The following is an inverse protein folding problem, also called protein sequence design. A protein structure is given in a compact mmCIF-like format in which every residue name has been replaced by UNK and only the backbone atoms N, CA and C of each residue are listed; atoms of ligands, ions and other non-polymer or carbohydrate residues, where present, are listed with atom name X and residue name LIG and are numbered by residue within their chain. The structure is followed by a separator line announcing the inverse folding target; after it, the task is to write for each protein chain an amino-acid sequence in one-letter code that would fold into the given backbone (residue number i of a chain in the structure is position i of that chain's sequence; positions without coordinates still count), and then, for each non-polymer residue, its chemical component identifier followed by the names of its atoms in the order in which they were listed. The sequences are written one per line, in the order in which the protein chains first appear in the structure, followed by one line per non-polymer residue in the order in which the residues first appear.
data_IF_626119986096
#
_entry.id   IF_626119986096
#
_cell.length_a   1.000
_cell.length_b   1.000
_cell.length_c   1.000
_cell.angle_alpha   90.00
_cell.angle_beta   90.00
_cell.angle_gamma   90.00
#
_symmetry.space_group_name_H-M   'P 1'
#
loop_
_entity.id
_entity.type
_entity.pdbx_description
1 polymer ?
#
# COMPACT_ATOMS: atom_id res chain seq x y z
N UNK A 1 12.76 -13.82 -3.95
CA UNK A 1 12.72 -12.75 -2.96
C UNK A 1 11.16 -12.12 -3.06
N UNK A 2 10.70 -12.02 -4.22
CA UNK A 2 9.39 -10.76 -4.06
C UNK A 2 8.27 -12.13 -3.20
N UNK A 3 8.36 -13.32 -3.77
CA UNK A 3 7.19 -14.18 -3.62
C UNK A 3 6.58 -14.29 -2.34
N UNK A 4 7.85 -14.41 -1.30
CA UNK A 4 7.71 -14.21 0.04
C UNK A 4 7.23 -12.52 0.71
N UNK A 5 7.66 -11.54 0.54
CA UNK A 5 6.97 -10.28 0.57
C UNK A 5 5.59 -10.10 0.40
N UNK A 6 5.20 -10.50 -0.91
CA UNK A 6 3.78 -10.39 -0.94
C UNK A 6 3.12 -11.41 -0.34
N UNK A 7 3.16 -12.63 -0.12
CA UNK A 7 2.22 -13.81 0.76
C UNK A 7 2.67 -13.28 1.95
N UNK A 8 4.21 -12.86 2.48
CA UNK A 8 3.93 -12.53 3.92
C UNK A 8 3.11 -10.80 4.38
N UNK A 9 3.14 -10.29 3.35
CA UNK A 9 2.59 -8.89 3.60
C UNK A 9 0.63 -9.43 3.66
N UNK A 10 0.64 -10.51 2.96
CA UNK A 10 -1.25 -10.79 2.75
C UNK A 10 -1.38 -11.11 3.73
N UNK A 11 -0.32 -12.37 4.28
CA UNK A 11 -1.02 -13.29 5.27
C UNK A 11 -0.70 -12.13 6.72
N UNK A 12 -0.13 -11.37 6.96
CA UNK A 12 -0.09 -10.65 8.51
C UNK A 12 -1.10 -10.05 8.01
N UNK A 13 -1.86 -9.59 7.37
CA UNK A 13 -2.97 -8.52 7.46
C UNK A 13 -4.25 -9.10 7.17
N UNK A 14 -3.87 -10.24 6.96
CA UNK A 14 -5.39 -11.20 7.54
C UNK A 14 -5.28 -11.64 8.90
N UNK A 15 -3.98 -12.06 9.63
CA UNK A 15 -3.94 -12.42 10.56
C UNK A 15 -4.29 -11.51 11.73
N UNK A 16 -3.65 -10.36 11.35
CA UNK A 16 -3.47 -9.10 12.63
C UNK A 16 -4.17 -7.88 11.59
N UNK A 17 -5.19 -7.90 10.95
CA UNK A 17 -5.38 -6.76 10.56
C UNK A 17 -5.58 -5.38 11.47
N UNK A 18 -5.89 -5.30 12.59
CA UNK A 18 -5.62 -3.68 13.27
C UNK A 18 -4.10 -3.53 13.62
N UNK A 19 -3.20 -4.75 12.97
CA UNK A 19 -2.02 -4.26 13.63
C UNK A 19 -1.55 -3.16 13.11
N UNK A 20 0.04 -2.46 13.36
CA UNK A 20 0.38 -1.23 12.95
C UNK A 20 1.14 -1.88 11.35
N UNK A 21 0.79 -0.77 10.46
CA UNK A 21 1.67 -0.77 9.27
C UNK A 21 3.08 -1.06 9.49
N UNK A 22 3.96 0.01 10.45
CA UNK A 22 5.27 -0.23 10.30
C UNK A 22 5.95 -1.86 10.39
N UNK A 23 4.62 -2.77 11.19
CA UNK A 23 5.31 -4.39 11.38
C UNK A 23 5.88 -4.96 10.26
N UNK A 24 5.23 -4.12 8.96
CA UNK A 24 5.22 -4.68 7.48
C UNK A 24 5.78 -4.07 6.64
N UNK A 25 5.07 -3.02 6.87
CA UNK A 25 5.48 -2.20 5.75
C UNK A 25 6.64 -1.01 6.47
N UNK A 26 7.70 -0.63 5.71
CA UNK A 26 8.19 0.47 5.32
C UNK A 26 8.28 1.79 5.37
N UNK A 27 8.68 3.04 6.30
CA UNK A 27 8.45 4.21 6.45
C UNK A 27 8.15 5.03 5.07
N UNK A 28 9.30 4.36 4.04
CA UNK A 28 8.79 5.25 3.03
C UNK A 28 7.92 4.58 1.69
N UNK A 29 7.37 3.24 2.14
CA UNK A 29 5.88 3.28 1.56
C UNK A 29 5.02 3.60 2.07
N UNK A 30 4.82 3.46 3.46
CA UNK A 30 3.75 4.40 4.63
C UNK A 30 3.73 5.91 3.64
N UNK A 31 4.80 6.19 3.97
CA UNK A 31 4.75 8.22 3.52
C UNK A 31 3.91 7.54 1.94
N UNK A 32 4.14 6.73 1.04
CA UNK A 32 4.31 7.74 -0.34
C UNK A 32 2.51 6.99 -0.02
N UNK A 33 2.03 5.49 0.45
CA UNK A 33 0.52 5.53 0.12
C UNK A 33 -0.35 7.04 1.02
N UNK A 34 0.34 7.77 2.04
CA UNK A 34 -0.06 8.71 2.65
C UNK A 34 -0.32 9.57 1.80
N UNK A 35 0.61 10.02 1.28
CA UNK A 35 0.87 11.22 0.36
C UNK A 35 -0.11 10.56 -1.04
N UNK A 36 -0.62 9.70 -1.46
CA UNK A 36 -1.09 9.37 -2.46
C UNK A 36 -2.80 9.29 -2.13
N UNK A 37 -2.99 8.85 -0.56
CA UNK A 37 -4.60 9.17 0.07
C UNK A 37 -4.93 10.57 0.02
N UNK A 38 -3.66 11.38 0.82
CA UNK A 38 -4.12 13.13 0.80
C UNK A 38 -4.17 13.47 -0.38
N UNK A 39 -3.86 13.17 -1.15
CA UNK A 39 -4.43 13.66 -2.74
C UNK A 39 -5.59 12.82 -3.20
N UNK A 40 -6.02 12.30 -2.83
CA UNK A 40 -7.70 11.82 -2.81
C UNK A 40 -8.80 12.66 -2.47
N UNK A 41 -9.56 12.88 -3.30
CA UNK A 41 -11.00 13.57 -2.82
C UNK A 41 -11.47 13.01 -1.38
N UNK A 42 -11.46 12.16 -1.76
CA UNK A 42 -12.01 11.34 -0.21
C UNK A 42 -10.79 10.32 0.46
N UNK A 43 -10.67 10.38 1.20
CA UNK A 43 -9.50 9.69 2.40
C UNK A 43 -9.60 8.31 2.06
N UNK A 44 -8.83 7.02 2.04
CA UNK A 44 -9.50 5.49 2.02
C UNK A 44 -8.69 5.30 3.30
N UNK A 45 -7.57 5.88 3.32
CA UNK A 45 -6.99 5.80 4.60
C UNK A 45 -7.54 5.93 6.01
N UNK A 46 -8.70 5.77 6.58
CA UNK A 46 -9.69 6.06 7.69
C UNK A 46 -8.67 5.30 9.24
N UNK A 47 -8.42 4.49 9.31
CA UNK A 47 -7.52 4.09 10.55
C UNK A 47 -6.17 3.74 10.03
N UNK A 48 -5.05 3.89 10.27
CA UNK A 48 -3.48 3.38 10.54
C UNK A 48 -3.46 1.89 10.82
N UNK A 49 -4.00 1.12 9.58
CA UNK A 49 -4.09 -0.29 10.38
C UNK A 49 -3.21 -1.04 9.25
N UNK A 50 -2.49 -2.28 9.12
CA UNK A 50 -2.04 -3.14 8.05
C UNK A 50 -3.10 -3.66 7.02
N UNK A 51 -4.66 -3.63 7.70
CA UNK A 51 -5.73 -4.08 6.65
C UNK A 51 -5.59 -2.56 5.45
N UNK A 52 -5.78 -1.64 5.90
CA UNK A 52 -6.39 -0.31 5.18
C UNK A 52 -4.95 0.00 4.46
N UNK A 53 -3.86 -0.30 4.61
CA UNK A 53 -3.02 0.26 3.80
C UNK A 53 -2.76 -0.97 2.83
N UNK A 54 -2.99 -2.49 3.44
CA UNK A 54 -2.79 -4.04 2.22
C UNK A 54 -3.96 -3.56 1.43
N UNK A 55 -5.18 -2.71 1.47
CA UNK A 55 -6.36 -2.42 0.70
C UNK A 55 -5.86 -1.28 -0.36
N UNK A 56 -4.90 -0.20 -0.10
CA UNK A 56 -4.95 0.47 -0.72
C UNK A 56 -3.63 0.19 -1.85
N UNK A 57 -2.88 -0.91 -1.44
CA UNK A 57 -1.48 -1.43 -2.42
C UNK A 57 -2.67 -2.53 -3.37
N UNK A 58 -3.33 -2.99 -2.54
CA UNK A 58 -4.16 -3.76 -3.94
C UNK A 58 -5.10 -3.05 -4.76
N UNK A 59 -5.20 -1.81 -4.42
CA UNK A 59 -6.70 -1.00 -5.21
C UNK A 59 -5.30 -0.43 -6.19
N UNK A 60 -4.46 -0.01 -5.97
CA UNK A 60 -2.74 0.15 -6.84
C UNK A 60 -2.70 -0.45 -8.47
N UNK A 61 -3.36 -2.02 -7.49
CA UNK A 61 -2.70 -2.96 -8.20
C UNK A 61 -4.34 -3.76 -9.09
N UNK A 62 -5.24 -2.61 -8.97
CA UNK A 62 -6.67 -2.94 -9.63
C UNK A 62 -7.59 -3.22 -8.84
N UNK A 63 -7.52 -3.61 -7.92
CA UNK A 63 -8.31 -3.59 -6.96
C UNK A 63 -9.57 -2.97 -6.40
N UNK A 64 -10.97 -3.00 -6.60
CA UNK A 64 -12.16 -2.02 -7.04
C UNK A 64 -12.65 -1.84 -5.34
N UNK A 65 -12.30 -2.76 -4.27
CA UNK A 65 -13.24 -2.66 -2.81
C UNK A 65 -14.39 -2.41 -2.87
N UNK A 66 -15.42 -3.26 -3.61
CA UNK A 66 -17.01 -2.86 -3.27
C UNK A 66 -17.05 -4.03 -2.32
N UNK A 67 -18.56 -3.57 -2.23
CA UNK A 67 -18.85 -4.26 -0.65
C UNK A 67 -18.96 -6.12 -0.38
N UNK A 68 -18.75 -6.67 -1.39
CA UNK A 68 -18.76 -8.08 -1.70
C UNK A 68 -17.72 -8.90 -1.96
N UNK A 69 -16.18 -7.88 -2.63
CA UNK A 69 -15.22 -8.20 -3.09
C UNK A 69 -14.68 -9.03 -2.04
N UNK A 70 -13.93 -10.26 -2.82
CA UNK A 70 -13.62 -11.18 -1.77
C UNK A 70 -12.20 -10.24 -1.40
N UNK A 71 -11.35 -11.15 -0.29
CA UNK A 71 -10.51 -10.39 0.47
C UNK A 71 -9.12 -10.30 -0.79
N UNK A 72 -8.45 -9.45 -1.23
CA UNK A 72 -7.22 -8.94 -1.77
C UNK A 72 -6.54 -10.28 -2.22
N UNK A 73 -6.33 -10.65 -3.08
CA UNK A 73 -5.41 -11.96 -3.68
C UNK A 73 -3.92 -11.16 -3.92
N UNK A 74 -3.01 -12.67 -4.06
CA UNK A 74 -1.59 -12.07 -4.28
C UNK A 74 -1.52 -11.18 -5.95
N UNK A 75 -2.53 -11.62 -6.85
CA UNK A 75 -1.71 -11.15 -8.16
C UNK A 75 -2.24 -9.43 -7.76
N UNK A 76 -2.99 -8.90 -6.94
CA UNK A 76 -3.53 -7.47 -7.36
C UNK A 76 -2.63 -6.96 -6.09
N UNK A 77 -2.40 -7.74 -5.30
CA UNK A 77 -1.00 -7.13 -3.96
C UNK A 77 0.76 -6.86 -4.77
N UNK A 78 0.82 -8.01 -5.62
CA UNK A 78 1.39 -7.68 -6.48
C UNK A 78 1.77 -6.99 -7.55
N UNK A 79 1.30 -6.58 -8.10
CA UNK A 79 0.64 -5.63 -8.77
C UNK A 79 0.53 -4.52 -8.34
N UNK A 80 0.29 -4.10 -6.90
CA UNK A 80 -0.08 -3.07 -6.48
C UNK A 80 1.35 -2.11 -5.66
N UNK A 81 2.26 -3.62 -5.17
CA UNK A 81 3.96 -3.18 -4.80
C UNK A 81 4.75 -2.66 -5.90
N UNK A 82 4.34 -3.42 -6.81
CA UNK A 82 5.24 -2.82 -7.98
C UNK A 82 5.03 -1.46 -8.28
N UNK A 83 3.91 -0.82 -8.82
CA UNK A 83 3.56 0.60 -8.69
C UNK A 83 3.57 1.21 -7.61
N UNK A 84 3.14 0.56 -6.68
CA UNK A 84 3.96 1.88 -5.03
C UNK A 84 5.46 1.77 -5.65
N UNK A 85 6.41 1.43 -5.84
CA UNK A 85 7.90 1.56 -5.50
C UNK A 85 7.93 2.05 -6.47
N UNK A 86 7.38 2.63 -8.06
CA UNK A 86 7.62 3.28 -9.21
C UNK A 86 7.10 4.75 -8.46
N UNK A 87 6.11 4.79 -7.76
CA UNK A 87 5.40 6.19 -7.36
C UNK A 87 6.48 6.62 -6.28
N UNK A 88 6.69 5.79 -5.44
CA UNK A 88 8.05 6.39 -4.28
C UNK A 88 9.44 6.70 -4.94
N UNK A 89 9.67 5.83 -6.09
CA UNK A 89 10.84 6.38 -6.56
C UNK A 89 10.68 7.45 -7.26
N UNK A 90 9.35 7.76 -8.21
CA UNK A 90 9.14 9.02 -8.91
C UNK A 90 9.00 10.38 -7.71
N UNK A 91 8.69 10.20 -6.80
CA UNK A 91 8.60 10.58 -5.01
C UNK A 91 10.03 11.33 -5.16
N UNK A 92 10.97 10.45 -4.87
CA UNK A 92 12.39 10.69 -4.56
C UNK A 92 12.91 11.32 -5.33
N UNK A 93 12.63 11.35 -6.94
CA UNK A 93 13.18 12.47 -8.01
C UNK A 93 12.68 13.65 -7.74
N UNK A 94 11.59 13.81 -7.46
CA UNK A 94 10.99 15.22 -7.18
C UNK A 94 11.49 15.73 -6.02
N UNK A 95 12.11 15.20 -5.14
CA UNK A 95 12.24 15.81 -3.37
C UNK A 95 13.48 16.68 -4.05
N UNK A 96 14.56 15.68 -4.56
CA UNK A 96 15.99 15.93 -5.06
C UNK A 96 15.98 17.55 -5.20
N UNK A 97 14.81 17.39 -6.57
CA UNK A 97 14.84 19.27 -7.26
C UNK A 97 14.36 19.99 -6.49
N UNK A 98 14.17 19.89 -5.36
CA UNK A 98 13.63 21.04 -4.23
C UNK A 98 14.48 21.95 -3.53
N UNK A 99 15.51 21.07 -3.34
CA UNK A 99 16.61 21.22 -2.69
C UNK A 99 18.30 22.12 -3.18
N UNK A 100 17.83 23.32 -4.41
CA UNK A 100 18.59 23.73 -5.12
C UNK A 100 18.05 25.69 -5.47
#
# INVERSE_FOLDING_TARGET
MVSWRIFFLTMSARAKPDAAPETVLTSTEIATLDAIDAARSKPRILRKTLATYLLQIAMLGGYLARNHDPPPGNMVVWRGLTRLNDIAFGLSIRTRRRCG
#
